data_IF_333360525529
#
_entry.id   IF_333360525529
#
_cell.length_a   1.000
_cell.length_b   1.000
_cell.length_c   1.000
_cell.angle_alpha   90.00
_cell.angle_beta   90.00
_cell.angle_gamma   90.00
#
_symmetry.space_group_name_H-M   'P 1'
#
loop_
_entity.id
_entity.type
_entity.pdbx_description
1 polymer ?
#
# COMPACT_ATOMS: atom_id res chain seq x y z
N UNK A 1 -37.23 29.25 -41.60
CA UNK A 1 -36.47 27.20 -41.69
C UNK A 1 -35.23 27.40 -40.74
N UNK A 2 -35.03 26.92 -40.19
CA UNK A 2 -34.07 26.58 -39.12
C UNK A 2 -34.21 25.06 -38.60
N UNK A 3 -33.98 23.95 -39.21
CA UNK A 3 -34.00 22.35 -38.94
C UNK A 3 -32.77 21.59 -39.45
N UNK A 4 -31.63 21.50 -39.67
CA UNK A 4 -30.59 20.54 -39.93
C UNK A 4 -29.78 20.37 -38.78
N UNK A 5 -28.97 21.53 -37.92
CA UNK A 5 -27.89 21.81 -37.34
C UNK A 5 -28.10 21.36 -36.27
N UNK A 6 -29.68 20.65 -35.26
CA UNK A 6 -29.86 20.13 -33.99
C UNK A 6 -29.60 19.25 -34.26
N UNK A 7 -29.87 18.43 -35.20
CA UNK A 7 -29.56 16.55 -35.35
C UNK A 7 -27.96 16.49 -35.12
N UNK A 8 -26.63 17.10 -35.82
CA UNK A 8 -25.75 16.65 -35.39
C UNK A 8 -24.94 17.30 -33.90
N UNK A 9 -25.56 18.18 -33.43
CA UNK A 9 -25.19 19.10 -32.09
C UNK A 9 -25.64 17.83 -31.04
N UNK A 10 -26.91 17.66 -31.44
CA UNK A 10 -27.27 16.26 -30.08
C UNK A 10 -26.22 14.95 -29.60
N UNK A 11 -26.04 14.16 -30.81
CA UNK A 11 -24.73 13.21 -30.85
C UNK A 11 -23.67 13.11 -30.31
N UNK A 12 -22.98 14.41 -31.10
CA UNK A 12 -21.90 15.13 -30.44
C UNK A 12 -21.99 15.14 -29.06
N UNK A 13 -22.85 15.94 -28.43
CA UNK A 13 -22.96 16.21 -27.19
C UNK A 13 -23.24 15.00 -26.43
N UNK A 14 -23.48 13.97 -26.29
CA UNK A 14 -24.09 12.43 -26.00
C UNK A 14 -22.56 11.93 -26.32
N UNK A 15 -21.68 11.85 -26.75
CA UNK A 15 -20.50 11.14 -27.26
C UNK A 15 -19.49 11.97 -26.66
N UNK A 16 -19.35 13.33 -25.90
CA UNK A 16 -18.72 13.87 -25.18
C UNK A 16 -19.27 13.36 -23.69
N UNK A 17 -20.27 13.88 -23.54
CA UNK A 17 -20.70 13.08 -21.88
C UNK A 17 -20.02 11.69 -21.73
N UNK A 18 -20.81 11.02 -22.59
CA UNK A 18 -19.91 9.23 -22.52
C UNK A 18 -18.22 9.03 -22.42
N UNK A 19 -17.47 9.30 -22.84
CA UNK A 19 -16.13 10.27 -22.72
C UNK A 19 -15.69 10.35 -21.30
N UNK A 20 -16.56 11.60 -20.82
CA UNK A 20 -16.51 12.14 -19.61
C UNK A 20 -17.15 11.11 -18.27
N UNK A 21 -18.00 10.62 -18.51
CA UNK A 21 -18.13 9.17 -18.07
C UNK A 21 -17.20 8.53 -17.73
N UNK A 22 -16.82 7.88 -18.78
CA UNK A 22 -15.82 6.60 -18.84
C UNK A 22 -14.40 7.06 -18.08
N UNK A 23 -13.74 8.35 -19.09
CA UNK A 23 -12.60 9.21 -17.83
C UNK A 23 -13.36 9.05 -16.62
N UNK A 24 -14.05 9.42 -15.80
CA UNK A 24 -14.55 9.59 -14.63
C UNK A 24 -14.95 7.99 -13.56
N UNK A 25 -15.13 7.31 -14.59
CA UNK A 25 -14.98 5.62 -13.98
C UNK A 25 -13.80 5.33 -13.83
N UNK A 26 -13.11 5.10 -14.99
CA UNK A 26 -11.41 4.83 -15.16
C UNK A 26 -10.42 5.92 -13.53
N UNK A 27 -10.88 6.88 -13.31
CA UNK A 27 -10.42 7.84 -12.49
C UNK A 27 -10.35 7.30 -10.96
N UNK A 28 -11.82 6.91 -10.70
CA UNK A 28 -12.46 6.64 -9.66
C UNK A 28 -11.68 5.01 -9.26
N UNK A 29 -11.17 4.20 -10.26
CA UNK A 29 -10.90 2.89 -10.09
C UNK A 29 -9.59 2.95 -10.15
N UNK A 30 -8.63 4.33 -10.27
CA UNK A 30 -7.41 4.22 -9.93
C UNK A 30 -6.52 4.46 -11.07
N UNK A 31 -7.40 3.39 -12.06
CA UNK A 31 -6.83 3.18 -13.89
C UNK A 31 -5.96 4.73 -14.53
N UNK A 32 -6.58 5.65 -14.25
CA UNK A 32 -5.83 6.86 -14.56
C UNK A 32 -5.56 7.93 -13.81
N UNK A 33 -4.78 8.09 -13.78
CA UNK A 33 -4.15 9.04 -12.74
C UNK A 33 -4.46 11.02 -13.15
N UNK A 34 -5.54 11.58 -12.86
CA UNK A 34 -5.81 12.99 -12.67
C UNK A 34 -4.51 13.65 -12.03
N UNK A 35 -4.02 14.67 -13.00
CA UNK A 35 -3.00 15.51 -11.61
C UNK A 35 -3.95 16.85 -11.03
N UNK A 36 -3.53 16.60 -10.10
CA UNK A 36 -4.15 17.35 -8.85
C UNK A 36 -5.30 17.06 -7.98
N UNK A 37 -5.78 16.24 -8.42
CA UNK A 37 -6.71 15.06 -7.52
C UNK A 37 -5.88 14.13 -6.55
N UNK A 38 -6.26 14.71 -5.04
CA UNK A 38 -5.87 13.52 -3.78
C UNK A 38 -6.12 12.41 -4.15
N UNK A 39 -5.46 11.32 -4.49
CA UNK A 39 -5.45 10.32 -4.46
C UNK A 39 -5.58 9.42 -3.43
N UNK A 40 -6.51 8.97 -2.49
CA UNK A 40 -6.72 8.07 -1.57
C UNK A 40 -5.49 6.73 -1.68
N UNK A 41 -4.66 7.09 -0.25
CA UNK A 41 -3.34 5.93 -0.72
C UNK A 41 -4.18 5.24 0.42
N UNK A 42 -4.96 4.18 -0.17
CA UNK A 42 -4.90 3.00 1.24
C UNK A 42 -3.73 2.54 1.66
N UNK A 43 -3.44 3.04 3.40
CA UNK A 43 -2.34 3.06 3.87
C UNK A 43 -2.42 1.19 4.21
N UNK A 44 -1.41 0.25 3.13
CA UNK A 44 -1.14 -0.84 3.71
C UNK A 44 -1.06 -1.00 4.86
N UNK A 45 -1.23 -1.13 5.79
CA UNK A 45 -0.74 -1.61 7.28
C UNK A 45 -0.38 -3.06 7.02
N UNK A 46 0.64 -3.61 7.15
CA UNK A 46 0.85 -5.43 7.48
C UNK A 46 1.45 -5.07 8.82
N UNK A 47 0.16 -6.11 8.78
CA UNK A 47 0.13 -6.76 10.09
C UNK A 47 1.20 -7.40 10.54
N UNK A 48 2.40 -7.53 11.30
CA UNK A 48 3.32 -8.25 11.33
C UNK A 48 2.83 -9.63 11.94
N UNK A 49 2.58 -10.38 11.60
CA UNK A 49 2.11 -12.21 12.21
C UNK A 49 2.69 -12.70 12.60
N UNK A 50 4.17 -12.63 12.78
CA UNK A 50 5.42 -13.44 13.15
C UNK A 50 5.42 -13.04 14.68
N UNK A 51 4.92 -13.81 15.28
CA UNK A 51 5.65 -13.64 16.93
C UNK A 51 6.63 -14.20 17.06
N UNK A 52 7.88 -13.63 16.82
CA UNK A 52 9.30 -13.85 17.56
C UNK A 52 9.29 -14.83 18.95
N UNK A 53 9.42 -15.72 19.56
CA UNK A 53 9.21 -16.69 20.30
C UNK A 53 10.26 -16.12 21.86
N UNK A 54 10.16 -15.62 22.18
CA UNK A 54 11.42 -15.00 23.20
C UNK A 54 11.68 -16.09 24.10
N UNK A 55 11.37 -17.02 23.77
CA UNK A 55 12.12 -18.13 25.10
C UNK A 55 12.56 -19.56 24.13
N UNK A 56 12.60 -18.97 22.78
CA UNK A 56 13.60 -19.62 21.95
C UNK A 56 15.08 -19.75 22.78
N UNK A 57 15.44 -20.97 22.80
CA UNK A 57 17.04 -21.18 23.02
C UNK A 57 17.68 -20.64 22.75
N UNK A 58 17.60 -20.32 21.06
CA UNK A 58 18.82 -19.46 20.30
C UNK A 58 18.66 -17.96 20.48
N UNK A 59 17.45 -17.56 21.21
CA UNK A 59 17.37 -16.29 21.39
C UNK A 59 17.61 -15.78 23.23
N UNK A 60 18.16 -17.04 23.79
CA UNK A 60 18.13 -16.71 25.29
C UNK A 60 19.28 -16.13 25.56
N UNK A 61 19.60 -15.22 26.75
CA UNK A 61 20.77 -14.51 26.98
C UNK A 61 22.08 -15.57 27.34
N UNK A 62 22.87 -15.71 26.60
CA UNK A 62 24.04 -16.35 26.89
C UNK A 62 25.34 -15.34 28.11
N UNK A 63 25.21 -16.83 29.43
CA UNK A 63 26.19 -15.98 30.27
C UNK A 63 27.22 -15.71 30.07
N UNK A 64 27.94 -14.33 29.64
CA UNK A 64 29.10 -14.20 29.73
C UNK A 64 30.47 -14.53 29.97
N UNK A 65 30.19 -15.12 31.01
CA UNK A 65 30.98 -15.46 32.34
C UNK A 65 31.23 -16.91 31.77
N UNK A 66 30.53 -17.90 31.12
CA UNK A 66 30.53 -18.80 30.55
C UNK A 66 31.90 -19.47 29.78
N UNK A 67 32.64 -17.89 29.47
CA UNK A 67 34.01 -18.84 29.16
C UNK A 67 35.29 -18.40 30.05
N UNK A 68 34.71 -17.86 31.20
CA UNK A 68 35.62 -17.09 32.48
C UNK A 68 36.23 -18.75 33.43
N UNK A 69 37.61 -18.70 33.38
CA UNK A 69 38.31 -19.96 34.63
C UNK A 69 38.01 -19.07 35.46
N UNK A 70 37.55 -19.69 36.77
CA UNK A 70 37.68 -19.47 37.90
C UNK A 70 39.02 -19.16 38.53
N UNK A 71 39.44 -18.02 39.11
CA UNK A 71 40.84 -17.98 39.51
C UNK A 71 41.02 -19.10 40.10
N UNK A 72 40.32 -19.21 41.46
CA UNK A 72 40.62 -20.37 42.34
C UNK A 72 40.39 -21.75 42.39
N UNK A 73 40.17 -22.56 41.39
CA UNK A 73 40.12 -23.40 41.15
C UNK A 73 41.23 -24.14 41.00
N UNK A 74 42.65 -23.55 41.02
CA UNK A 74 43.97 -24.54 40.97
C UNK A 74 44.32 -24.20 42.48
N UNK A 75 43.41 -23.54 43.67
CA UNK A 75 43.95 -24.04 44.75
C UNK A 75 43.62 -24.73 45.82
N UNK A 76 43.58 -26.00 44.95
CA UNK A 76 43.21 -27.46 46.01
C UNK A 76 44.31 -28.02 46.46
#
# INVERSE_FOLDING_TARGET
>A
MPKKEAGVIAPIILLLLLVLVVIGFLAYRGLVKIPGLPQSSTASVDLQSQYQNPFDKSAQYVNPFSSYKNPFDSLK
#
